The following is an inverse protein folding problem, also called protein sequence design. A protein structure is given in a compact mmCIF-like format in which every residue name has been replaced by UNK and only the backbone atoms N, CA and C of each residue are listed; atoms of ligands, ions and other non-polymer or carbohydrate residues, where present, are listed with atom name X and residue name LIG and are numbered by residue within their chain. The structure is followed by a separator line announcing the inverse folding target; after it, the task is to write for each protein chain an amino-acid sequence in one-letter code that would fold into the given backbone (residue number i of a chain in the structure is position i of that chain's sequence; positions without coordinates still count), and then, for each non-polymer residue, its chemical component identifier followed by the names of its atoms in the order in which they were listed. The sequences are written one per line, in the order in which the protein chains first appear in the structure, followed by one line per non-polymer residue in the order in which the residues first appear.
data_IF_891791014493
#
_entry.id   IF_891791014493
#
_cell.length_a   1.000
_cell.length_b   1.000
_cell.length_c   1.000
_cell.angle_alpha   90.00
_cell.angle_beta   90.00
_cell.angle_gamma   90.00
#
_symmetry.space_group_name_H-M   'P 1'
#
loop_
_entity.id
_entity.type
_entity.pdbx_description
1 polymer ?
#
# COMPACT_ATOMS: atom_id res chain seq x y z
N UNK A 1 -5.02 28.89 -1.73
CA UNK A 1 -3.61 28.63 -2.00
C UNK A 1 -2.92 29.89 -1.60
N UNK A 2 -2.97 31.31 -1.93
CA UNK A 2 -2.30 32.49 -1.37
C UNK A 2 -1.83 32.92 0.49
N UNK A 3 -3.42 32.41 1.29
CA UNK A 3 -3.01 32.37 2.70
C UNK A 3 -1.94 31.06 3.20
N UNK A 4 -2.33 29.66 2.42
CA UNK A 4 -1.47 28.66 2.84
C UNK A 4 0.02 29.20 2.59
N UNK A 5 0.53 29.57 1.18
CA UNK A 5 1.36 30.21 0.98
C UNK A 5 1.93 30.88 2.04
N UNK A 6 1.22 32.06 2.40
CA UNK A 6 1.95 33.28 3.17
C UNK A 6 2.13 32.33 4.95
N UNK A 7 1.15 31.58 5.60
CA UNK A 7 1.51 30.31 6.50
C UNK A 7 2.78 30.40 6.15
N UNK A 8 3.03 29.17 5.28
CA UNK A 8 4.22 28.11 5.52
C UNK A 8 5.36 29.34 5.24
N UNK A 9 5.66 30.69 4.35
CA UNK A 9 6.94 31.80 4.45
C UNK A 9 6.33 32.34 5.99
N UNK A 10 5.54 32.32 6.64
CA UNK A 10 5.67 32.94 8.07
C UNK A 10 6.64 31.71 8.90
N UNK A 11 6.08 30.56 8.79
CA UNK A 11 6.54 29.56 9.64
C UNK A 11 7.74 29.07 9.39
N UNK A 12 8.47 29.37 7.93
CA UNK A 12 9.58 29.28 7.78
C UNK A 12 10.60 30.31 8.23
N UNK A 13 9.91 32.02 8.46
CA UNK A 13 10.26 32.92 8.97
C UNK A 13 10.88 32.52 10.92
N UNK A 14 9.79 32.23 11.30
CA UNK A 14 10.21 31.92 12.91
C UNK A 14 11.05 30.37 13.19
N UNK A 15 10.92 29.16 11.86
CA UNK A 15 12.03 28.05 12.48
C UNK A 15 12.44 27.87 10.84
N UNK A 16 13.50 28.56 10.59
CA UNK A 16 14.52 28.38 9.32
C UNK A 16 14.59 27.07 8.89
N UNK A 17 14.76 26.33 9.97
CA UNK A 17 15.08 25.05 10.20
C UNK A 17 14.28 23.71 9.72
N UNK A 18 12.86 23.99 9.47
CA UNK A 18 12.16 23.48 9.57
C UNK A 18 11.78 23.19 8.09
N UNK A 19 11.72 22.12 7.65
CA UNK A 19 12.06 21.51 6.27
C UNK A 19 10.14 21.66 6.00
N UNK A 20 9.45 20.77 6.89
CA UNK A 20 7.69 20.74 6.74
C UNK A 20 7.22 21.96 6.11
N UNK A 21 7.97 23.29 6.68
CA UNK A 21 7.15 24.63 6.12
C UNK A 21 7.56 24.48 4.25
N UNK A 22 8.85 24.52 3.92
CA UNK A 22 9.42 24.37 2.94
C UNK A 22 9.17 23.23 2.25
N UNK A 23 8.51 21.94 2.38
CA UNK A 23 8.18 20.76 1.13
C UNK A 23 6.61 21.22 1.24
N UNK A 24 5.71 21.96 2.10
CA UNK A 24 4.46 22.53 1.66
C UNK A 24 4.46 23.47 0.60
N UNK A 25 5.31 24.57 0.62
CA UNK A 25 5.45 25.40 -0.37
C UNK A 25 5.78 24.85 -1.18
N UNK A 26 6.67 23.68 -1.70
CA UNK A 26 6.74 23.01 -3.10
C UNK A 26 5.38 22.60 -3.72
N UNK A 27 4.89 21.59 -3.07
CA UNK A 27 3.36 21.28 -2.92
C UNK A 27 2.57 22.16 -3.82
N UNK A 28 2.34 23.48 -2.88
CA UNK A 28 1.37 24.14 -3.14
C UNK A 28 2.04 25.61 -4.47
N UNK A 29 3.49 25.02 -4.88
CA UNK A 29 3.85 25.74 -5.96
C UNK A 29 3.30 24.82 -7.33
N UNK A 30 3.64 23.22 -6.85
CA UNK A 30 2.66 22.51 -8.28
C UNK A 30 1.89 22.63 -8.37
N UNK A 31 0.78 22.83 -7.44
CA UNK A 31 -0.63 23.44 -7.99
C UNK A 31 -0.64 24.41 -8.66
N UNK A 32 0.33 25.61 -8.31
CA UNK A 32 0.20 26.64 -8.85
C UNK A 32 0.75 26.43 -10.41
N UNK A 33 1.46 25.54 -10.78
CA UNK A 33 1.91 25.49 -11.51
C UNK A 33 3.13 25.97 -12.28
N UNK A 34 4.09 26.83 -11.03
CA UNK A 34 4.74 27.43 -10.68
C UNK A 34 6.13 26.93 -10.51
N UNK A 35 6.51 26.36 -11.51
CA UNK A 35 7.99 25.15 -11.35
C UNK A 35 8.92 26.03 -11.05
N UNK A 36 9.33 27.38 -11.06
CA UNK A 36 11.27 27.54 -10.35
C UNK A 36 10.65 27.88 -9.04
N UNK A 37 9.24 28.13 -8.91
CA UNK A 37 9.18 28.71 -7.44
C UNK A 37 9.10 26.63 -6.75
N UNK A 38 8.33 26.13 -7.26
CA UNK A 38 8.63 24.64 -6.65
C UNK A 38 9.92 24.12 -6.20
N UNK A 39 10.61 24.24 -7.73
CA UNK A 39 12.38 23.90 -7.37
C UNK A 39 13.31 24.79 -6.67
N UNK A 40 13.15 26.42 -6.63
CA UNK A 40 13.29 26.82 -5.33
C UNK A 40 13.13 26.23 -4.20
N UNK A 41 12.22 26.43 -3.29
CA UNK A 41 11.78 25.82 -2.61
C UNK A 41 12.36 24.36 -1.92
N UNK A 42 12.16 23.15 -3.21
CA UNK A 42 13.01 22.14 -2.81
C UNK A 42 14.02 22.40 -2.41
N UNK A 43 15.23 22.95 -3.24
CA UNK A 43 16.38 23.21 -3.06
C UNK A 43 16.51 23.61 -1.56
N UNK A 44 15.75 24.87 -1.35
CA UNK A 44 16.23 25.21 0.28
C UNK A 44 15.26 24.18 1.27
N UNK A 45 14.74 22.94 1.15
CA UNK A 45 14.31 22.36 1.76
C UNK A 45 15.68 21.21 1.96
N UNK A 46 16.38 20.90 0.75
CA UNK A 46 17.27 20.08 0.76
C UNK A 46 18.80 20.67 1.86
N UNK A 47 18.82 22.02 1.56
CA UNK A 47 20.52 22.83 2.37
C UNK A 47 19.52 22.57 3.93
N UNK A 48 18.62 21.91 4.38
CA UNK A 48 18.46 22.06 5.86
C UNK A 48 18.61 20.83 6.72
N UNK A 49 19.57 20.62 7.36
CA UNK A 49 19.75 19.22 8.47
C UNK A 49 18.38 19.08 9.52
N UNK A 50 18.18 17.50 9.37
CA UNK A 50 17.31 17.81 10.62
C UNK A 50 17.72 17.77 11.67
N UNK A 51 16.71 18.88 12.30
CA UNK A 51 17.51 19.19 13.97
C UNK A 51 17.39 18.19 14.68
N UNK A 52 18.52 18.40 15.88
CA UNK A 52 18.91 17.49 16.93
C UNK A 52 17.31 16.78 17.58
N UNK A 53 17.62 15.68 18.40
CA UNK A 53 16.23 15.84 19.09
C UNK A 53 15.79 16.09 20.11
N UNK A 54 16.55 17.24 20.88
CA UNK A 54 16.29 18.48 21.76
C UNK A 54 15.69 19.45 21.16
N UNK A 55 15.61 19.94 20.07
CA UNK A 55 15.01 20.36 19.31
C UNK A 55 13.59 20.59 18.44
N UNK A 56 13.71 19.34 18.35
CA UNK A 56 12.38 19.07 17.52
C UNK A 56 11.32 19.50 17.55
N UNK A 57 10.13 19.92 17.09
CA UNK A 57 9.14 20.67 17.05
C UNK A 57 7.73 19.52 17.22
N UNK A 58 6.68 19.56 17.87
CA UNK A 58 6.15 18.62 17.61
C UNK A 58 5.11 18.59 16.27
N UNK A 59 5.27 19.63 15.33
CA UNK A 59 5.07 19.30 13.85
C UNK A 59 6.31 18.40 13.65
N UNK A 60 7.33 18.02 13.87
CA UNK A 60 8.21 17.27 12.95
C UNK A 60 8.02 15.87 12.44
N UNK A 61 8.21 16.14 11.46
CA UNK A 61 7.92 14.77 10.94
C UNK A 61 9.37 14.22 9.73
N UNK A 62 9.33 13.24 10.67
CA UNK A 62 10.81 12.66 9.43
C UNK A 62 11.25 12.62 8.05
N UNK A 63 9.87 12.19 7.99
CA UNK A 63 9.83 11.84 6.46
C UNK A 63 10.13 12.87 5.40
N UNK A 64 10.13 14.07 6.16
CA UNK A 64 10.66 15.06 4.90
C UNK A 64 11.99 16.08 5.33
N UNK A 65 12.58 14.80 5.99
CA UNK A 65 14.67 15.35 6.06
C UNK A 65 15.21 13.21 5.31
N UNK A 66 14.12 12.85 5.06
CA UNK A 66 15.06 11.72 4.38
C UNK A 66 14.55 11.79 3.41
N UNK A 67 14.17 10.25 2.71
CA UNK A 67 14.14 9.74 0.80
C UNK A 67 13.06 10.61 0.45
N UNK A 68 11.34 10.63 1.03
CA UNK A 68 10.71 11.67 0.85
C UNK A 68 10.99 13.00 0.42
N UNK A 69 11.90 13.86 1.65
CA UNK A 69 12.23 15.23 0.71
C UNK A 69 12.87 14.98 -0.13
N UNK A 70 14.10 14.31 -0.44
CA UNK A 70 14.77 14.21 -1.87
C UNK A 70 14.02 13.67 -3.26
N UNK A 71 13.17 13.20 -2.72
CA UNK A 71 12.04 12.76 -4.47
C UNK A 71 10.90 13.98 -4.40
N UNK A 72 10.62 14.54 -3.82
CA UNK A 72 9.97 16.00 -3.54
C UNK A 72 10.92 17.08 -4.53
N UNK A 73 12.31 16.95 -4.21
CA UNK A 73 12.93 17.90 -4.66
C UNK A 73 13.33 17.23 -6.25
N UNK A 74 13.47 15.62 -6.49
CA UNK A 74 14.19 15.06 -7.96
C UNK A 74 12.56 15.57 -8.85
N UNK A 75 11.50 15.71 -8.40
CA UNK A 75 10.15 15.56 -8.90
C UNK A 75 10.35 17.55 -9.20
N UNK A 76 10.55 18.12 -8.49
CA UNK A 76 10.15 19.72 -8.37
C UNK A 76 11.51 20.06 -9.72
N UNK A 77 13.33 19.73 -9.48
CA UNK A 77 14.14 19.94 -10.75
C UNK A 77 13.40 19.11 -11.76
N UNK A 78 12.84 18.02 -12.24
CA UNK A 78 12.41 17.76 -13.80
C UNK A 78 11.13 18.27 -13.77
N UNK A 79 10.37 18.56 -12.90
CA UNK A 79 9.39 20.10 -13.25
C UNK A 79 9.92 21.16 -13.60
N UNK A 80 10.96 21.70 -13.69
CA UNK A 80 11.29 22.75 -13.78
C UNK A 80 12.76 22.43 -14.78
N UNK A 81 12.54 21.36 -15.29
CA UNK A 81 13.45 21.37 -16.62
C UNK A 81 15.19 21.09 -16.28
N UNK A 82 15.86 20.83 -14.92
CA UNK A 82 16.68 21.06 -14.08
C UNK A 82 16.89 19.41 -14.56
N UNK A 83 17.17 18.50 -15.56
CA UNK A 83 17.37 17.21 -15.76
C UNK A 83 18.33 16.95 -15.33
N UNK A 84 19.69 17.58 -14.79
CA UNK A 84 20.86 16.96 -14.42
C UNK A 84 20.88 16.76 -13.17
N UNK A 85 20.34 17.74 -12.50
CA UNK A 85 19.70 18.07 -10.78
C UNK A 85 18.76 16.63 -10.75
N UNK A 86 18.03 16.93 -11.14
CA UNK A 86 16.67 15.54 -11.20
C UNK A 86 16.99 13.91 -11.29
N UNK A 87 18.41 13.80 -12.17
CA UNK A 87 18.95 12.56 -11.81
C UNK A 87 19.93 12.61 -10.47
N UNK A 88 20.61 13.54 -10.42
CA UNK A 88 21.79 13.23 -9.33
C UNK A 88 20.59 13.27 -8.33
N UNK A 89 19.77 13.85 -8.22
CA UNK A 89 18.79 13.68 -6.93
C UNK A 89 18.17 12.29 -6.72
N UNK A 90 17.87 11.70 -8.17
CA UNK A 90 17.03 10.48 -8.38
C UNK A 90 17.61 9.67 -7.60
N UNK A 91 19.68 9.69 -8.02
CA UNK A 91 20.22 8.80 -7.38
C UNK A 91 20.90 8.72 -6.13
N UNK A 92 20.51 9.77 -5.26
CA UNK A 92 20.64 9.88 -3.88
C UNK A 92 19.22 9.50 -3.34
N UNK A 93 18.16 9.37 -4.31
CA UNK A 93 16.62 8.96 -3.53
C UNK A 93 17.21 7.11 -3.45
N UNK A 94 17.65 6.70 -4.54
CA UNK A 94 18.06 5.65 -5.08
C UNK A 94 18.69 4.74 -4.01
N UNK A 95 20.11 5.93 -3.65
CA UNK A 95 20.38 5.01 -2.73
C UNK A 95 20.11 4.98 -0.98
N UNK A 96 18.89 5.73 -0.74
CA UNK A 96 18.15 5.82 0.69
C UNK A 96 17.99 4.21 1.12
N UNK A 97 18.43 3.85 2.40
CA UNK A 97 17.05 2.60 2.83
C UNK A 97 15.62 3.05 2.54
N UNK A 98 14.97 2.84 2.10
CA UNK A 98 13.12 2.83 1.75
C UNK A 98 12.86 1.30 2.26
N UNK A 99 11.63 1.53 3.12
CA UNK A 99 10.54 0.05 2.62
C UNK A 99 10.19 -0.25 1.95
N UNK A 100 10.31 -1.62 1.48
CA UNK A 100 9.72 -2.36 0.34
C UNK A 100 8.65 -2.91 0.76
N UNK A 101 8.37 -3.51 -0.46
CA UNK A 101 6.81 -4.24 -0.57
C UNK A 101 6.97 -5.35 -1.18
N UNK A 102 5.59 -6.26 -0.59
CA UNK A 102 5.67 -7.57 -1.09
C UNK A 102 4.36 -7.52 -1.37
N UNK A 103 4.04 -7.95 -3.05
CA UNK A 103 2.81 -8.19 -3.51
C UNK A 103 2.50 -9.47 -3.34
N UNK A 104 1.64 -9.99 -2.71
CA UNK A 104 0.99 -11.57 -2.51
C UNK A 104 -0.12 -11.66 -3.01
N UNK A 105 0.15 -12.47 -4.54
CA UNK A 105 -0.49 -12.76 -5.19
C UNK A 105 -1.30 -14.28 -5.49
N UNK A 106 -2.35 -14.54 -4.85
CA UNK A 106 -2.90 -15.88 -5.39
C UNK A 106 -3.80 -15.90 -6.47
N UNK A 107 -3.48 -16.73 -7.36
CA UNK A 107 -4.39 -17.02 -8.60
C UNK A 107 -4.32 -18.14 -9.14
N UNK A 108 -5.67 -18.58 -9.54
CA UNK A 108 -6.13 -19.80 -9.80
C UNK A 108 -6.71 -20.19 -11.43
N UNK A 109 -6.13 -20.86 -11.84
CA UNK A 109 -7.25 -20.91 -13.84
C UNK A 109 -7.37 -19.27 -14.37
N UNK A 110 -6.58 -18.74 -14.08
CA UNK A 110 -6.34 -17.19 -14.55
C UNK A 110 -4.98 -16.71 -14.90
N UNK A 111 -4.16 -17.53 -15.43
CA UNK A 111 -2.77 -17.38 -16.23
C UNK A 111 -2.34 -15.80 -16.32
N UNK A 112 -3.67 -15.98 -17.91
CA UNK A 112 -2.91 -14.55 -18.41
C UNK A 112 -3.70 -12.99 -17.33
N UNK A 113 -4.70 -13.32 -16.95
CA UNK A 113 -4.90 -12.23 -15.96
C UNK A 113 -4.13 -12.03 -14.87
N UNK A 114 -3.74 -13.04 -14.01
CA UNK A 114 -2.32 -12.76 -13.23
C UNK A 114 -1.54 -12.27 -13.61
N UNK A 115 -0.64 -12.19 -14.62
CA UNK A 115 0.42 -11.60 -15.45
C UNK A 115 -0.14 -9.94 -15.95
N UNK A 116 -1.05 -10.11 -16.53
CA UNK A 116 -1.42 -8.76 -16.61
C UNK A 116 -1.71 -7.79 -15.51
N UNK A 117 -2.05 -8.18 -14.42
CA UNK A 117 -2.23 -7.69 -13.25
C UNK A 117 -0.41 -7.20 -12.87
N UNK A 118 -0.07 -8.51 -12.46
CA UNK A 118 1.54 -8.01 -12.52
C UNK A 118 2.08 -7.49 -13.08
N UNK A 119 2.12 -6.96 -14.15
CA UNK A 119 3.00 -6.36 -15.11
C UNK A 119 1.89 -4.61 -14.85
N UNK A 120 0.69 -4.38 -15.08
CA UNK A 120 -0.17 -3.43 -14.20
C UNK A 120 0.73 -2.34 -13.06
N UNK A 121 0.83 -3.54 -11.86
CA UNK A 121 1.68 -3.25 -10.43
C UNK A 121 2.71 -2.49 -10.86
N UNK A 122 3.60 -3.20 -11.36
CA UNK A 122 5.08 -2.99 -11.87
C UNK A 122 5.32 -1.92 -12.66
N UNK A 123 4.73 -1.81 -13.76
CA UNK A 123 4.13 -0.39 -14.74
C UNK A 123 3.84 0.72 -14.11
N UNK A 124 2.93 0.74 -12.78
CA UNK A 124 2.51 1.83 -12.26
C UNK A 124 3.33 2.41 -11.32
N UNK A 125 4.43 1.01 -10.71
CA UNK A 125 4.91 1.64 -9.76
C UNK A 125 6.24 2.89 -9.77
N UNK A 126 6.35 3.76 -8.97
CA UNK A 126 7.05 4.58 -9.02
C UNK A 126 8.51 4.10 -9.16
N UNK A 127 8.48 3.00 -8.30
CA UNK A 127 9.99 2.21 -7.97
C UNK A 127 9.87 0.95 -7.69
N UNK A 128 10.16 0.19 -9.57
CA UNK A 128 9.25 -1.50 -9.40
C UNK A 128 10.46 -2.28 -8.66
N UNK A 129 11.89 -1.66 -9.03
CA UNK A 129 12.70 -2.76 -8.00
C UNK A 129 12.74 -2.89 -6.54
N UNK A 130 12.03 -1.48 -6.10
CA UNK A 130 11.30 -1.93 -4.35
C UNK A 130 10.08 -2.92 -4.12
N UNK A 131 9.66 -2.97 -5.60
CA UNK A 131 8.26 -4.28 -5.38
C UNK A 131 8.57 -5.65 -5.39
N UNK A 132 9.04 -6.47 -4.69
CA UNK A 132 8.90 -8.04 -4.36
C UNK A 132 7.58 -8.44 -4.67
N UNK A 133 7.11 -9.30 -5.97
CA UNK A 133 6.14 -9.80 -6.34
C UNK A 133 5.84 -11.61 -6.28
N UNK A 134 5.10 -12.21 -5.81
CA UNK A 134 5.29 -13.40 -5.51
C UNK A 134 3.74 -13.98 -5.60
N UNK A 135 3.74 -15.03 -7.03
CA UNK A 135 3.01 -15.93 -7.25
C UNK A 135 2.72 -16.85 -6.29
N UNK A 136 1.22 -17.25 -6.02
CA UNK A 136 1.18 -18.25 -5.02
C UNK A 136 -0.01 -18.83 -5.63
N UNK A 137 0.51 -19.97 -5.97
CA UNK A 137 -0.37 -21.01 -7.01
C UNK A 137 -0.46 -22.43 -6.31
N UNK A 138 -1.91 -22.81 -6.52
CA UNK A 138 -2.36 -24.55 -6.03
C UNK A 138 -1.63 -25.39 -7.24
N UNK A 139 -0.93 -26.51 -6.32
CA UNK A 139 -0.53 -28.16 -7.01
C UNK A 139 -1.01 -28.50 -7.68
N UNK A 140 -2.40 -28.28 -7.84
CA UNK A 140 -3.48 -28.99 -8.77
C UNK A 140 -3.80 -28.05 -9.87
N UNK A 141 -3.32 -27.06 -9.93
CA UNK A 141 -3.67 -25.71 -11.50
C UNK A 141 -2.89 -25.94 -11.92
N UNK A 142 -2.70 -26.86 -13.10
CA UNK A 142 -0.89 -26.73 -14.03
C UNK A 142 -1.07 -25.57 -14.64
N UNK A 143 -1.85 -25.28 -14.97
CA UNK A 143 -1.29 -23.54 -15.86
C UNK A 143 -1.03 -22.60 -15.02
N UNK A 144 -1.47 -22.62 -14.32
CA UNK A 144 -0.38 -21.77 -13.27
C UNK A 144 0.51 -21.38 -12.78
N UNK A 145 0.58 -23.30 -12.55
CA UNK A 145 1.98 -23.83 -12.46
C UNK A 145 2.95 -23.60 -13.03
N UNK A 146 2.74 -23.88 -14.41
CA UNK A 146 3.69 -23.72 -15.68
C UNK A 146 3.93 -22.23 -16.01
N UNK A 147 2.94 -21.08 -15.39
CA UNK A 147 3.13 -19.88 -15.76
C UNK A 147 4.00 -19.47 -15.07
N UNK A 148 3.95 -20.00 -13.42
CA UNK A 148 4.39 -19.12 -12.25
C UNK A 148 5.96 -19.81 -12.33
N UNK A 149 6.48 -20.37 -13.36
CA UNK A 149 8.20 -21.14 -12.97
C UNK A 149 8.67 -20.03 -13.75
N UNK A 150 8.21 -18.88 -14.64
CA UNK A 150 9.10 -17.60 -14.82
C UNK A 150 9.39 -16.40 -13.83
N UNK A 151 8.44 -16.68 -12.92
CA UNK A 151 8.57 -15.87 -11.65
C UNK A 151 8.69 -16.15 -10.04
N UNK A 152 8.95 -15.68 -9.29
CA UNK A 152 9.15 -15.80 -7.75
C UNK A 152 7.59 -16.17 -7.41
N UNK A 153 7.66 -17.76 -6.93
CA UNK A 153 6.25 -17.83 -6.54
C UNK A 153 6.71 -18.88 -5.02
N UNK A 154 5.65 -19.31 -4.68
CA UNK A 154 5.21 -20.39 -3.70
C UNK A 154 3.94 -21.39 -4.53
N UNK A 155 3.52 -22.69 -3.75
CA UNK A 155 3.43 -24.00 -4.73
C UNK A 155 2.28 -24.34 -3.08
N UNK A 156 0.92 -24.06 -2.75
CA UNK A 156 0.06 -24.55 -1.97
C UNK A 156 -0.61 -25.82 -2.61
N UNK A 157 -0.83 -26.71 -1.24
CA UNK A 157 -1.03 -27.68 -1.27
C UNK A 157 -2.76 -28.03 -1.04
N UNK A 158 -3.23 -27.00 -0.84
CA UNK A 158 -4.89 -26.63 -0.01
C UNK A 158 -5.14 -25.84 -1.59
N UNK A 159 -6.51 -26.16 -1.86
CA UNK A 159 -7.56 -25.61 -2.75
C UNK A 159 -8.15 -24.06 -1.78
N UNK A 160 -7.01 -23.30 -1.55
CA UNK A 160 -7.69 -22.30 -0.41
C UNK A 160 -6.51 -20.92 -0.65
N UNK A 161 -7.40 -19.90 -1.52
CA UNK A 161 -6.74 -18.33 -1.75
C UNK A 161 -6.17 -18.34 -0.36
N UNK A 162 -6.50 -18.35 0.78
CA UNK A 162 -6.26 -18.17 2.21
C UNK A 162 -5.09 -18.89 2.31
N UNK A 163 -4.99 -20.20 2.16
CA UNK A 163 -3.71 -20.92 2.48
C UNK A 163 -2.14 -20.30 1.30
N UNK A 164 -2.92 -20.35 0.27
CA UNK A 164 -1.84 -19.67 -0.79
C UNK A 164 -0.95 -18.23 -0.33
N UNK A 165 -2.50 -17.64 0.02
CA UNK A 165 -1.68 -15.85 0.43
C UNK A 165 -0.68 -16.10 1.94
N UNK A 166 -0.89 -16.97 2.57
CA UNK A 166 -0.35 -17.20 4.07
C UNK A 166 1.30 -17.58 3.74
N UNK A 167 1.21 -18.72 2.66
CA UNK A 167 2.11 -19.21 2.71
C UNK A 167 2.96 -18.17 1.97
N UNK A 168 2.14 -17.40 0.43
CA UNK A 168 2.97 -16.38 0.13
C UNK A 168 3.39 -15.21 1.14
N UNK A 169 3.09 -15.05 2.32
CA UNK A 169 3.29 -13.89 2.88
C UNK A 169 4.31 -14.52 4.42
N UNK A 170 4.53 -15.37 4.15
CA UNK A 170 5.95 -16.57 5.30
C UNK A 170 7.13 -16.28 4.19
N UNK A 171 7.07 -16.07 3.46
CA UNK A 171 8.40 -15.96 2.03
C UNK A 171 8.49 -14.58 1.94
N UNK A 172 7.32 -13.52 1.84
CA UNK A 172 7.77 -12.49 1.76
C UNK A 172 9.20 -11.56 2.50
N UNK A 173 9.69 -10.63 1.91
CA UNK A 173 10.49 -9.97 2.46
C UNK A 173 10.14 -8.72 2.88
N UNK A 174 9.28 -7.92 1.62
CA UNK A 174 8.81 -6.63 2.41
C UNK A 174 8.46 -6.27 3.64
N UNK A 175 8.89 -4.66 3.87
CA UNK A 175 8.19 -3.99 5.08
C UNK A 175 6.54 -3.63 5.12
N UNK A 176 6.57 -3.81 4.26
CA UNK A 176 4.65 -3.56 3.48
C UNK A 176 3.99 -5.06 2.90
N UNK A 177 3.33 -5.21 3.31
CA UNK A 177 2.67 -6.58 3.10
C UNK A 177 1.36 -7.01 2.34
N UNK A 178 1.24 -6.60 0.87
CA UNK A 178 -0.10 -6.28 0.11
C UNK A 178 -0.60 -7.98 -0.21
N UNK A 179 -1.53 -8.09 0.11
CA UNK A 179 -2.42 -9.30 -0.52
C UNK A 179 -3.03 -8.72 -1.90
N UNK A 180 -3.04 -9.67 -2.96
CA UNK A 180 -3.45 -9.13 -4.08
C UNK A 180 -3.88 -10.58 -4.82
N UNK A 181 -5.14 -10.09 -5.64
CA UNK A 181 -5.74 -11.22 -6.87
C UNK A 181 -5.49 -10.08 -8.09
N UNK A 182 -6.30 -11.20 -8.98
CA UNK A 182 -6.28 -11.48 -10.15
C UNK A 182 -6.89 -10.02 -11.05
N UNK A 183 -7.81 -9.23 -10.50
CA UNK A 183 -8.37 -8.40 -10.77
C UNK A 183 -8.63 -6.60 -9.43
N UNK A 184 -7.44 -6.75 -9.29
CA UNK A 184 -6.81 -5.23 -8.71
C UNK A 184 -5.90 -4.24 -9.93
N UNK A 185 -6.57 -3.14 -9.87
CA UNK A 185 -6.24 -2.35 -11.11
C UNK A 185 -5.04 -0.73 -10.02
N UNK A 186 -3.84 -0.76 -9.96
CA UNK A 186 -3.53 -0.08 -9.43
C UNK A 186 -3.31 1.58 -9.60
N UNK A 187 -3.16 2.72 -8.88
CA UNK A 187 -3.30 3.79 -9.45
C UNK A 187 -2.02 3.99 -9.69
N UNK A 188 -1.49 5.30 -10.45
CA UNK A 188 -0.08 5.73 -11.28
C UNK A 188 0.71 6.26 -9.44
N UNK A 189 1.96 5.47 -9.61
CA UNK A 189 2.93 5.76 -8.44
C UNK A 189 2.39 5.04 -6.95
N UNK A 190 1.02 4.10 -7.03
CA UNK A 190 0.93 3.48 -5.97
C UNK A 190 1.77 3.32 -4.62
N UNK A 191 3.01 2.84 -5.02
CA UNK A 191 4.39 2.76 -4.24
C UNK A 191 4.38 3.44 -3.19
N UNK A 192 5.12 4.57 -4.00
CA UNK A 192 5.20 6.03 -3.52
C UNK A 192 3.67 6.77 -2.44
N UNK A 193 2.62 6.55 -2.99
CA UNK A 193 1.58 6.51 -1.96
C UNK A 193 1.35 5.93 -0.90
N UNK A 194 1.21 4.89 -1.21
CA UNK A 194 1.23 4.23 0.00
C UNK A 194 2.66 3.93 0.77
N UNK A 195 3.81 4.53 0.67
CA UNK A 195 4.53 4.44 1.95
C UNK A 195 4.96 6.32 2.39
N UNK A 196 4.76 7.19 1.29
CA UNK A 196 3.97 8.65 2.36
C UNK A 196 3.12 8.24 3.19
N UNK A 197 2.36 7.68 3.19
CA UNK A 197 1.38 7.49 4.39
C UNK A 197 2.13 7.01 5.82
N UNK A 198 3.42 6.25 5.92
CA UNK A 198 3.90 5.59 6.35
C UNK A 198 5.03 6.30 6.93
N UNK A 199 5.89 7.13 6.20
CA UNK A 199 7.40 7.41 6.18
C UNK A 199 7.98 7.76 7.22
N UNK A 200 7.52 7.99 8.21
CA UNK A 200 8.05 7.96 10.05
C UNK A 200 7.60 7.33 10.48
N UNK A 201 7.25 6.03 10.32
CA UNK A 201 6.96 4.83 10.87
C UNK A 201 7.70 3.80 10.59
N UNK A 202 7.87 2.88 12.04
CA UNK A 202 9.09 1.59 11.90
C UNK A 202 7.92 0.56 11.39
N UNK A 203 8.27 0.04 10.38
CA UNK A 203 7.26 -0.82 9.91
C UNK A 203 7.37 -2.43 10.26
N UNK A 204 8.47 -2.75 10.62
CA UNK A 204 9.40 -3.76 11.51
C UNK A 204 8.90 -3.68 12.79
N UNK A 205 8.64 -3.05 13.64
CA UNK A 205 8.04 -3.19 14.76
C UNK A 205 6.38 -2.75 14.86
N UNK A 206 6.03 -1.33 14.12
CA UNK A 206 4.23 -0.76 14.18
C UNK A 206 4.01 -1.66 13.74
N UNK A 207 2.25 -2.22 14.64
CA UNK A 207 1.43 -2.55 14.02
C UNK A 207 0.71 -1.55 13.09
N UNK A 208 0.54 -1.57 11.37
CA UNK A 208 0.05 -0.87 10.66
C UNK A 208 -0.73 -1.70 9.86
N UNK A 209 -1.90 -1.71 9.54
CA UNK A 209 -2.85 -1.98 8.32
C UNK A 209 -3.46 -0.50 7.44
N UNK A 210 -3.38 -0.56 6.79
CA UNK A 210 -4.11 0.65 5.57
C UNK A 210 -5.14 0.30 4.76
N UNK A 211 -5.62 1.20 5.00
CA UNK A 211 -7.42 1.01 4.35
C UNK A 211 -7.28 2.21 3.35
N UNK A 212 -7.54 1.44 1.82
CA UNK A 212 -7.78 2.04 0.60
C UNK A 212 -8.79 1.69 -0.21
N UNK A 213 -9.55 2.92 -0.68
CA UNK A 213 -10.74 2.41 -1.59
C UNK A 213 -10.68 1.54 -2.57
N UNK A 214 -11.49 0.81 -2.72
CA UNK A 214 -11.60 -0.20 -3.89
C UNK A 214 -12.22 0.15 -5.25
N UNK A 215 -13.08 1.15 -4.95
CA UNK A 215 -13.38 1.84 -6.37
C UNK A 215 -14.89 2.23 -6.40
N UNK A 216 -15.52 1.13 -5.20
CA UNK A 216 -16.78 0.44 -5.22
C UNK A 216 -17.74 0.47 -3.73
N UNK A 217 -17.09 0.54 -2.60
CA UNK A 217 -17.45 0.10 -1.38
C UNK A 217 -17.66 1.45 -0.65
N UNK A 218 -18.16 1.09 0.23
CA UNK A 218 -18.15 2.60 1.28
C UNK A 218 -18.36 1.94 3.31
N UNK A 219 -18.56 0.72 3.32
CA UNK A 219 -18.35 0.49 4.50
C UNK A 219 -16.78 0.09 4.99
N UNK A 220 -16.63 -0.72 5.98
CA UNK A 220 -15.21 -0.95 6.73
C UNK A 220 -14.68 -2.22 6.23
N UNK A 221 -15.08 -2.75 5.44
CA UNK A 221 -14.58 -3.89 4.39
C UNK A 221 -13.17 -3.24 3.99
N UNK A 222 -11.75 -4.12 4.13
CA UNK A 222 -10.45 -4.21 3.87
C UNK A 222 -10.37 -4.81 2.80
N UNK A 223 -11.00 -5.10 1.42
CA UNK A 223 -10.87 -5.60 0.81
C UNK A 223 -9.59 -6.24 -0.14
N UNK A 224 -8.72 -5.33 -0.17
CA UNK A 224 -7.42 -5.44 0.06
C UNK A 224 -6.89 -5.60 1.41
N UNK A 225 -5.89 -6.46 1.84
CA UNK A 225 -5.18 -6.37 2.99
C UNK A 225 -3.56 -6.02 3.09
N UNK A 226 -3.64 -4.41 3.13
CA UNK A 226 -2.54 -4.25 3.43
C UNK A 226 -1.95 -4.22 4.69
N UNK A 227 -0.76 -4.42 5.00
CA UNK A 227 -0.26 -4.64 6.55
C UNK A 227 1.37 -4.33 6.49
N UNK A 228 1.37 -3.95 7.50
CA UNK A 228 3.18 -3.51 7.85
C UNK A 228 3.94 -4.91 8.55
N UNK A 229 5.24 -5.42 7.95
CA UNK A 229 5.92 -6.54 9.08
C UNK A 229 5.78 -7.14 10.55
N UNK A 230 5.39 -5.46 11.22
CA UNK A 230 5.19 -5.58 12.59
C UNK A 230 3.92 -6.24 12.84
N UNK A 231 2.73 -5.85 11.89
CA UNK A 231 1.43 -6.49 12.16
C UNK A 231 1.42 -8.04 11.78
N UNK A 232 1.98 -8.17 10.97
CA UNK A 232 2.08 -9.50 10.39
C UNK A 232 2.79 -10.18 11.25
N UNK A 233 3.84 -10.25 11.69
CA UNK A 233 4.63 -10.86 13.17
C UNK A 233 3.81 -10.90 13.89
N UNK A 234 2.83 -9.77 14.13
CA UNK A 234 2.32 -10.02 15.73
C UNK A 234 1.17 -10.90 15.70
N UNK A 235 0.55 -10.99 14.29
CA UNK A 235 -0.65 -11.85 14.14
C UNK A 235 -0.99 -13.33 13.56
N UNK A 236 0.86 -13.58 13.21
CA UNK A 236 0.82 -14.99 12.65
C UNK A 236 1.24 -15.33 11.56
N UNK A 237 -0.50 -14.53 10.94
CA UNK A 237 -0.33 -15.29 9.46
C UNK A 237 -1.30 -13.81 8.98
N UNK A 238 -1.38 -13.76 7.14
CA UNK A 238 -2.32 -12.59 6.77
C UNK A 238 -3.86 -12.81 7.28
N UNK A 239 -4.23 -14.03 7.24
CA UNK A 239 -5.27 -14.40 7.61
C UNK A 239 -5.29 -16.19 8.28
N UNK A 240 -6.47 -16.19 9.28
CA UNK A 240 -6.93 -16.99 9.75
C UNK A 240 -7.13 -18.29 8.98
N UNK A 241 -5.67 -19.33 9.12
CA UNK A 241 -5.87 -19.98 7.97
C UNK A 241 -7.43 -21.51 7.75
N UNK A 242 -8.44 -21.24 8.94
CA UNK A 242 -9.41 -21.84 8.72
C UNK A 242 -10.52 -21.44 7.96
N UNK A 243 -10.00 -20.17 7.21
CA UNK A 243 -10.98 -20.00 5.94
C UNK A 243 -10.31 -20.34 4.66
N UNK A 244 -11.24 -20.91 3.91
CA UNK A 244 -10.83 -21.01 2.74
C UNK A 244 -10.94 -20.00 1.78
N UNK A 245 -12.01 -18.54 1.79
CA UNK A 245 -11.78 -17.79 0.90
C UNK A 245 -12.60 -16.70 1.42
N UNK A 246 -14.13 -16.31 1.62
CA UNK A 246 -14.65 -15.39 1.76
C UNK A 246 -15.16 -15.38 3.29
N UNK A 247 -14.60 -14.44 4.25
CA UNK A 247 -14.76 -13.64 5.23
C UNK A 247 -13.52 -13.97 5.91
N UNK A 248 -12.47 -14.04 5.12
CA UNK A 248 -11.02 -14.13 5.84
C UNK A 248 -10.85 -12.57 5.83
N UNK A 249 -10.89 -11.18 4.90
CA UNK A 249 -10.79 -10.05 5.00
C UNK A 249 -12.50 -9.64 5.55
N UNK A 250 -13.43 -10.13 5.95
CA UNK A 250 -14.60 -9.32 7.13
C UNK A 250 -13.13 -9.81 8.74
N UNK A 251 -13.25 -10.88 9.10
CA UNK A 251 -12.31 -11.00 9.68
C UNK A 251 -10.82 -10.50 10.25
N UNK A 252 -10.09 -9.89 8.90
CA UNK A 252 -8.97 -9.23 8.91
C UNK A 252 -9.12 -7.92 9.26
N UNK A 253 -10.28 -6.78 8.63
CA UNK A 253 -11.08 -5.94 8.58
C UNK A 253 -11.48 -5.61 10.25
N UNK A 254 -12.19 -6.60 10.90
CA UNK A 254 -13.04 -6.53 12.15
C UNK A 254 -11.92 -6.01 13.02
N UNK A 255 -10.55 -6.96 12.78
CA UNK A 255 -9.65 -7.25 13.82
C UNK A 255 -8.69 -5.86 13.90
N UNK A 256 -8.66 -5.20 12.78
CA UNK A 256 -8.05 -4.15 12.05
C UNK A 256 -8.54 -2.84 13.02
N UNK A 257 -9.77 -2.63 12.60
CA UNK A 257 -10.08 -1.77 13.22
C UNK A 257 -10.66 -1.37 14.92
N UNK A 258 -10.63 -2.77 15.23
CA UNK A 258 -11.25 -3.44 16.75
C UNK A 258 -9.68 -2.61 17.78
N UNK A 259 -8.48 -2.98 16.71
CA UNK A 259 -7.11 -3.38 17.32
C UNK A 259 -6.32 -1.35 17.01
N UNK A 260 -7.48 -0.56 16.51
CA UNK A 260 -7.23 0.62 16.29
C UNK A 260 -5.87 0.93 15.64
N UNK A 261 -5.46 -0.19 14.63
CA UNK A 261 -4.13 -0.29 13.66
C UNK A 261 -4.17 0.62 12.38
N UNK A 262 -5.49 0.76 11.86
CA UNK A 262 -5.76 1.20 10.33
C UNK A 262 -5.28 2.62 10.57
N UNK A 263 -4.68 3.06 9.01
CA UNK A 263 -4.47 3.92 8.55
C UNK A 263 -5.68 4.28 7.75
N UNK A 264 -6.53 5.15 7.80
CA UNK A 264 -7.78 5.47 6.90
C UNK A 264 -7.47 6.29 5.91
N UNK A 265 -6.71 6.16 4.20
CA UNK A 265 -6.37 6.38 3.74
C UNK A 265 -7.46 6.18 2.34
N UNK A 266 -8.82 6.16 2.33
CA UNK A 266 -9.63 5.47 1.51
C UNK A 266 -10.11 7.18 0.52
N UNK A 267 -9.84 8.21 0.99
CA UNK A 267 -10.43 9.28 0.67
C UNK A 267 -8.69 9.64 -0.34
N UNK A 268 -8.02 9.20 -0.20
CA UNK A 268 -6.40 9.57 -0.86
C UNK A 268 -6.09 8.41 -1.62
N UNK A 269 -6.30 7.38 -1.69
CA UNK A 269 -5.57 6.35 -2.80
C UNK A 269 -7.13 5.08 -3.12
N UNK A 270 -6.95 5.05 -4.48
CA UNK A 270 -7.75 4.37 -4.84
C UNK A 270 -7.38 3.14 -5.63
N UNK A 271 -7.25 1.64 -5.52
CA UNK A 271 -7.57 0.99 -6.16
C UNK A 271 -8.43 0.20 -6.77
N UNK A 272 -8.64 -0.16 -8.17
CA UNK A 272 -9.74 -0.08 -8.65
C UNK A 272 -9.78 -1.42 -8.53
N UNK A 273 -11.14 -2.52 -7.47
CA UNK A 273 -11.48 -3.95 -7.72
C UNK A 273 -12.06 -3.65 -8.91
N UNK A 274 -11.89 -4.63 -10.19
CA UNK A 274 -12.59 -4.82 -11.24
C UNK A 274 -13.48 -6.07 -11.17
N UNK A 275 -14.11 -6.22 -9.93
CA UNK A 275 -14.75 -7.89 -9.43
C UNK A 275 -16.22 -7.35 -10.11
N UNK A 276 -17.08 -8.52 -10.40
CA UNK A 276 -17.84 -9.21 -10.81
C UNK A 276 -19.44 -8.46 -10.40
N UNK A 277 -19.15 -8.58 -8.95
CA UNK A 277 -20.24 -7.71 -7.71
C UNK A 277 -20.60 -6.18 -8.00
N UNK A 278 -19.67 -5.62 -8.87
CA UNK A 278 -19.65 -4.21 -8.48
C UNK A 278 -19.80 -3.46 -10.27
N UNK A 279 -20.01 -5.05 -11.07
CA UNK A 279 -20.26 -4.63 -12.84
C UNK A 279 -19.30 -4.36 -13.44
N UNK A 280 -17.77 -4.31 -13.00
CA UNK A 280 -16.81 -4.02 -13.12
C UNK A 280 -15.89 -5.58 -13.92
N UNK A 281 -15.93 -6.42 -13.27
CA UNK A 281 -15.23 -7.64 -14.05
C UNK A 281 -16.61 -8.73 -14.56
N UNK A 282 -15.90 -10.04 -15.13
CA UNK A 282 -16.87 -11.22 -16.16
C UNK A 282 -16.58 -12.47 -15.17
N UNK A 283 -18.28 -12.74 -14.52
CA UNK A 283 -18.11 -13.80 -13.72
C UNK A 283 -17.30 -15.49 -14.32
N UNK A 284 -16.73 -15.60 -13.90
CA UNK A 284 -15.52 -16.93 -14.20
C UNK A 284 -15.87 -18.35 -13.26
N UNK A 285 -15.25 -19.93 -13.73
CA UNK A 285 -14.98 -20.59 -12.81
C UNK A 285 -14.62 -20.66 -11.64
N UNK A 286 -13.51 -19.91 -11.29
CA UNK A 286 -13.13 -19.18 -10.30
C UNK A 286 -13.75 -18.64 -9.37
N UNK A 287 -14.42 -17.48 -9.73
CA UNK A 287 -15.66 -16.62 -9.03
C UNK A 287 -16.69 -17.54 -8.93
N UNK A 288 -17.58 -18.31 -9.35
CA UNK A 288 -18.53 -19.09 -9.34
C UNK A 288 -18.29 -19.98 -7.86
N UNK A 289 -16.86 -20.44 -8.01
CA UNK A 289 -16.63 -21.34 -7.08
C UNK A 289 -16.30 -21.34 -5.77
N UNK A 290 -15.32 -19.94 -5.58
CA UNK A 290 -15.73 -19.40 -4.64
C UNK A 290 -16.86 -18.58 -3.80
N UNK A 291 -17.69 -18.33 -4.70
CA UNK A 291 -19.20 -17.49 -3.95
C UNK A 291 -19.97 -18.46 -4.00
N UNK A 292 -19.91 -20.51 -3.78
CA UNK A 292 -20.83 -20.98 -3.69
C UNK A 292 -21.58 -20.93 -1.86
N UNK A 293 -22.60 -21.39 -2.18
CA UNK A 293 -23.39 -20.83 -0.94
C UNK A 293 -22.80 -21.38 0.03
N UNK A 294 -22.35 -22.83 0.09
CA UNK A 294 -21.88 -23.34 1.00
C UNK A 294 -20.40 -22.99 1.73
N UNK A 295 -19.63 -22.45 1.09
CA UNK A 295 -18.78 -21.87 1.16
C UNK A 295 -18.67 -20.93 1.82
N UNK A 296 -20.12 -19.85 1.56
CA UNK A 296 -20.13 -18.72 2.10
C UNK A 296 -20.73 -18.70 3.63
N UNK A 297 -22.13 -20.14 3.57
CA UNK A 297 -22.41 -20.44 5.18
C UNK A 297 -20.97 -21.08 6.14
N UNK A 298 -20.05 -21.64 5.45
CA UNK A 298 -18.87 -21.98 6.19
C UNK A 298 -18.10 -21.10 7.19
N UNK A 299 -18.11 -19.96 5.82
CA UNK A 299 -16.99 -18.58 6.28
C UNK A 299 -17.84 -18.23 7.37
N UNK A 300 -19.20 -17.56 7.10
CA UNK A 300 -20.08 -16.83 7.75
C UNK A 300 -20.12 -17.57 9.53
N UNK A 301 -20.27 -19.00 9.33
CA UNK A 301 -20.45 -19.74 10.64
C UNK A 301 -19.03 -19.36 11.75
N UNK A 302 -18.41 -19.45 10.69
CA UNK A 302 -17.01 -19.22 11.32
C UNK A 302 -16.13 -18.11 11.92
N UNK A 303 -16.73 -16.70 11.29
CA UNK A 303 -16.39 -15.68 11.62
C UNK A 303 -17.41 -15.24 12.89
N UNK A 304 -18.65 -15.77 12.59
CA UNK A 304 -19.62 -15.58 14.06
C UNK A 304 -19.18 -15.79 15.09
N UNK A 305 -18.21 -17.50 15.22
CA UNK A 305 -17.74 -18.00 16.23
C UNK A 305 -16.69 -17.49 16.55
N UNK A 306 -15.56 -16.73 15.49
CA UNK A 306 -14.79 -16.27 16.31
C UNK A 306 -14.74 -14.81 16.98
N UNK A 307 -15.70 -14.06 16.14
CA UNK A 307 -16.07 -12.48 16.19
C UNK A 307 -17.32 -12.21 16.72
N UNK A 308 -17.79 -13.13 17.88
CA UNK A 308 -19.42 -12.79 18.20
C UNK A 308 -19.68 -11.10 18.59
N UNK A 309 -18.54 -9.98 18.99
CA UNK A 309 -18.59 -9.09 19.43
C UNK A 309 -18.89 -7.92 17.66
N UNK A 310 -18.80 -8.79 16.90
CA UNK A 310 -19.00 -7.86 15.65
C UNK A 310 -20.31 -7.75 15.21
N UNK A 311 -21.44 -8.41 15.67
CA UNK A 311 -22.65 -8.50 15.72
C UNK A 311 -23.45 -8.23 16.18
N UNK A 312 -23.15 -7.55 17.73
CA UNK A 312 -23.60 -7.14 18.99
C UNK A 312 -24.01 -6.02 18.26
N UNK A 313 -23.53 -4.79 17.32
CA UNK A 313 -23.92 -3.83 16.64
C UNK A 313 -24.83 -3.57 15.80
N UNK A 314 -25.19 -4.98 15.14
CA UNK A 314 -26.66 -4.49 14.27
C UNK A 314 -28.18 -5.22 14.37
N UNK A 315 -28.07 -5.65 15.79
CA UNK A 315 -29.55 -5.27 16.64
C UNK A 315 -30.07 -3.88 16.66
N UNK A 316 -30.85 -3.00 16.53
CA UNK A 316 -31.42 -1.98 16.20
C UNK A 316 -32.22 -1.54 18.06
#
# INVERSE_FOLDING_TARGET
HRDAIRYCLEAHGVFPWCREALTSLVLLYFEKQDKERAFYWAEQALLRPEPPGEIRPWTHEAKHYGWYGIDLAARAARYAGKMERAAELQSMFHNQSRPTISLIHATRGRSSKAVACREAFLQSAFNPANVEHIFCVDLDDQVSMEMSQQFEHVVSDQRSCVAAWNKGARKASGDLIIQLSDDWLPPLHWDLRLLELVASRDLAKEEIVIAINDGARKDSLLCMAIMSRGRWEKQGDMFYAGYESVFSDDEFSHRAWKDGVVIDARDKITFVHAHPQFGHGQSDATYQHNNQSERYKRGRALFKGRNPDAFEKETP
#
